data_IF_042684909826
#
_entry.id   IF_042684909826
#
_cell.length_a   1.000
_cell.length_b   1.000
_cell.length_c   1.000
_cell.angle_alpha   90.00
_cell.angle_beta   90.00
_cell.angle_gamma   90.00
#
_symmetry.space_group_name_H-M   'P 1'
#
loop_
_entity.id
_entity.type
_entity.pdbx_description
1 polymer ?
#
# COMPACT_ATOMS: atom_id res chain seq x y z
N UNK A 1 -2.63 26.71 -4.95
CA UNK A 1 -2.50 25.53 -3.72
C UNK A 1 -1.84 24.46 -3.66
N UNK A 2 -0.88 24.12 -2.41
CA UNK A 2 0.03 23.04 -1.98
C UNK A 2 -1.00 22.66 -0.72
N UNK A 3 -1.27 20.98 -1.30
CA UNK A 3 -1.84 20.36 -0.57
C UNK A 3 -1.20 19.25 -0.02
N UNK A 4 -1.10 19.53 1.68
CA UNK A 4 -0.50 18.53 2.63
C UNK A 4 -0.64 17.69 3.20
N UNK A 5 -2.57 17.20 2.58
CA UNK A 5 -3.32 16.48 3.77
C UNK A 5 -3.34 15.04 2.99
N UNK A 6 -2.96 14.29 3.99
CA UNK A 6 -2.87 12.81 3.92
C UNK A 6 -4.41 11.84 4.24
N UNK A 7 -4.03 11.00 3.45
CA UNK A 7 -5.51 10.59 3.80
C UNK A 7 -6.96 11.05 3.46
N UNK A 8 -8.03 10.76 3.67
CA UNK A 8 -9.83 11.10 3.89
C UNK A 8 -9.71 11.79 2.37
N UNK A 9 -10.72 13.59 3.34
CA UNK A 9 -10.93 14.28 1.73
C UNK A 9 -9.70 14.99 0.83
N UNK A 10 -8.84 14.74 1.20
CA UNK A 10 -7.12 15.35 0.91
C UNK A 10 -6.75 14.51 -0.36
N UNK A 11 -6.83 12.80 -0.25
CA UNK A 11 -6.43 11.99 -1.01
C UNK A 11 -7.84 11.28 -2.34
N UNK A 12 -9.18 11.50 -1.54
CA UNK A 12 -10.07 10.83 -1.99
C UNK A 12 -10.57 11.23 -3.21
N UNK A 13 -10.40 12.38 -3.89
CA UNK A 13 -10.22 13.28 -4.89
C UNK A 13 -11.87 14.19 -4.54
N UNK A 14 -12.29 14.37 -2.80
CA UNK A 14 -13.33 15.17 -2.69
C UNK A 14 -12.65 16.53 -2.97
N UNK A 15 -11.25 16.70 -2.47
CA UNK A 15 -10.77 18.33 -1.94
C UNK A 15 -10.45 18.61 -3.94
N UNK A 16 -9.94 17.83 -4.28
CA UNK A 16 -9.36 18.04 -5.89
C UNK A 16 -10.39 18.32 -6.89
N UNK A 17 -11.87 17.83 -6.55
CA UNK A 17 -13.02 18.28 -7.54
C UNK A 17 -13.50 19.87 -7.23
N UNK A 18 -13.53 20.45 -6.22
CA UNK A 18 -13.53 21.52 -5.69
C UNK A 18 -12.35 22.40 -6.13
N UNK A 19 -11.23 22.05 -6.30
CA UNK A 19 -10.43 23.03 -6.75
C UNK A 19 -10.30 22.56 -7.79
N UNK A 20 -10.92 21.80 -8.65
CA UNK A 20 -10.83 21.74 -10.25
C UNK A 20 -12.01 22.35 -10.35
N UNK A 21 -13.32 22.75 -9.88
CA UNK A 21 -14.39 23.39 -10.61
C UNK A 21 -14.49 24.68 -10.35
N UNK A 22 -13.42 24.85 -9.37
CA UNK A 22 -13.02 26.74 -9.16
C UNK A 22 -11.62 27.02 -10.26
N UNK A 23 -10.99 26.25 -10.85
CA UNK A 23 -9.87 26.67 -11.52
C UNK A 23 -8.67 26.69 -11.18
N UNK A 24 -8.81 26.45 -9.66
CA UNK A 24 -7.35 26.34 -9.23
C UNK A 24 -6.72 25.19 -9.15
N UNK A 25 -5.48 25.91 -9.51
CA UNK A 25 -4.18 24.74 -9.30
C UNK A 25 -3.53 24.39 -8.49
N UNK A 26 -3.23 23.21 -8.25
CA UNK A 26 -2.79 22.07 -6.75
C UNK A 26 -1.73 21.57 -7.27
N UNK A 27 -0.71 20.82 -6.54
CA UNK A 27 -0.25 20.20 -6.41
C UNK A 27 -0.10 18.39 -6.34
N UNK A 28 -0.01 17.65 -7.63
CA UNK A 28 -0.72 16.15 -7.03
C UNK A 28 -1.38 15.46 -8.67
N UNK A 29 -2.27 14.51 -8.57
CA UNK A 29 -3.20 14.37 -9.14
C UNK A 29 -4.32 14.61 -9.19
N UNK A 30 -5.03 14.99 -10.06
CA UNK A 30 -6.53 15.00 -10.20
C UNK A 30 -8.21 14.40 -9.22
N UNK A 31 -8.90 14.94 -9.60
CA UNK A 31 -9.91 14.09 -8.50
C UNK A 31 -10.31 12.71 -8.90
N UNK A 32 -9.87 12.14 -10.23
CA UNK A 32 -10.95 11.00 -10.71
C UNK A 32 -9.13 9.81 -10.10
N UNK A 33 -8.47 10.58 -10.12
CA UNK A 33 -7.18 9.83 -10.35
C UNK A 33 -7.19 9.19 -8.61
N UNK A 34 -7.12 10.81 -7.89
CA UNK A 34 -7.02 10.23 -6.78
C UNK A 34 -8.58 9.51 -6.00
N UNK A 35 -9.19 9.64 -6.89
CA UNK A 35 -10.54 8.32 -6.03
C UNK A 35 -10.31 7.29 -6.57
N UNK A 36 -9.75 6.93 -8.07
CA UNK A 36 -9.56 5.55 -8.23
C UNK A 36 -8.51 5.21 -7.21
N UNK A 37 -7.02 5.71 -7.09
CA UNK A 37 -6.28 5.36 -6.39
C UNK A 37 -6.57 5.00 -4.57
N UNK A 38 -7.41 5.94 -4.30
CA UNK A 38 -8.17 5.39 -3.12
C UNK A 38 -9.28 4.22 -2.75
N UNK A 39 -9.78 4.00 -3.97
CA UNK A 39 -10.84 3.18 -4.02
C UNK A 39 -9.52 1.57 -4.49
N UNK A 40 -9.04 0.91 -3.62
CA UNK A 40 -8.51 -0.16 -3.54
C UNK A 40 -8.95 -1.65 -4.54
N UNK A 41 -10.58 -2.03 -4.52
CA UNK A 41 -10.95 -2.66 -5.51
C UNK A 41 -10.49 -2.32 -7.28
N UNK A 42 -10.66 -0.81 -7.33
CA UNK A 42 -10.92 -0.39 -8.33
C UNK A 42 -9.08 0.06 -9.26
N UNK A 43 -8.71 0.54 -8.05
CA UNK A 43 -7.33 0.21 -8.38
C UNK A 43 -6.52 -1.25 -9.10
N UNK A 44 -6.51 -2.03 -8.36
CA UNK A 44 -6.00 -3.12 -8.59
C UNK A 44 -6.72 -3.75 -9.68
N UNK A 45 -8.33 -3.72 -10.05
CA UNK A 45 -8.94 -4.10 -11.34
C UNK A 45 -8.58 -3.27 -12.63
N UNK A 46 -7.70 -2.14 -12.07
CA UNK A 46 -7.66 -1.42 -13.58
C UNK A 46 -6.01 -1.51 -13.65
N UNK A 47 -4.85 -1.76 -12.31
CA UNK A 47 -3.65 -2.54 -13.00
C UNK A 47 -3.89 -3.99 -13.66
N UNK A 48 -4.66 -4.76 -13.11
CA UNK A 48 -5.08 -6.14 -13.71
C UNK A 48 -5.58 -5.87 -15.26
N UNK A 49 -6.16 -5.17 -14.59
CA UNK A 49 -6.96 -5.05 -16.58
C UNK A 49 -5.96 -4.21 -18.09
N UNK A 50 -4.73 -3.26 -17.28
CA UNK A 50 -3.87 -2.53 -17.90
C UNK A 50 -2.20 -3.51 -18.65
N UNK A 51 -2.79 -5.09 -18.03
CA UNK A 51 -1.60 -6.34 -18.63
C UNK A 51 -0.63 -5.50 -18.46
N UNK A 52 0.43 -5.07 -17.64
CA UNK A 52 1.53 -4.20 -18.06
C UNK A 52 2.69 -4.95 -17.80
N UNK A 53 3.78 -5.80 -18.50
CA UNK A 53 4.79 -6.63 -17.90
C UNK A 53 5.26 -6.49 -16.64
N UNK A 54 5.05 -7.92 -16.31
CA UNK A 54 6.01 -8.15 -14.90
C UNK A 54 5.07 -7.06 -13.70
N UNK A 55 4.51 -6.99 -14.11
CA UNK A 55 2.83 -5.93 -12.87
C UNK A 55 1.95 -7.17 -12.98
N UNK A 56 1.49 -7.47 -11.47
CA UNK A 56 0.22 -8.20 -10.95
C UNK A 56 -0.57 -7.56 -9.63
N UNK A 57 -1.15 -7.66 -9.13
CA UNK A 57 -2.20 -7.25 -8.47
C UNK A 57 -2.00 -8.83 -7.39
N UNK A 58 -2.47 -8.76 -6.48
CA UNK A 58 -3.01 -9.95 -5.20
C UNK A 58 -3.91 -10.55 -5.99
N UNK A 59 -4.29 -11.76 -5.94
CA UNK A 59 -5.51 -12.52 -6.29
C UNK A 59 -6.57 -11.94 -5.02
N UNK A 60 -7.35 -11.20 -5.26
CA UNK A 60 -8.89 -10.23 -4.53
C UNK A 60 -9.95 -10.92 -4.75
N UNK A 61 -11.05 -10.35 -3.90
CA UNK A 61 -12.28 -10.47 -4.09
C UNK A 61 -13.01 -9.77 -3.30
N UNK A 62 -13.51 -9.11 -3.67
CA UNK A 62 -14.73 -8.13 -3.09
C UNK A 62 -16.49 -9.10 -2.84
N UNK A 63 -16.43 -8.54 -1.23
CA UNK A 63 -17.89 -8.80 -0.17
C UNK A 63 -18.16 -7.50 0.05
N UNK A 64 -19.47 -7.53 -0.57
CA UNK A 64 -20.74 -6.78 0.35
C UNK A 64 -20.85 -7.30 1.51
N UNK A 65 -20.92 -6.05 2.22
CA UNK A 65 -21.21 -6.85 3.88
C UNK A 65 -22.71 -6.58 4.01
N UNK A 66 -23.59 -5.82 3.58
CA UNK A 66 -24.98 -6.53 3.57
C UNK A 66 -25.33 -7.90 2.96
N UNK A 67 -24.80 -8.60 2.01
CA UNK A 67 -24.62 -9.99 1.31
C UNK A 67 -24.18 -10.95 2.69
N UNK A 68 -23.96 -10.37 3.28
CA UNK A 68 -23.05 -11.44 4.66
C UNK A 68 -24.44 -11.85 6.16
N UNK A 69 -25.13 -12.35 6.19
CA UNK A 69 -25.93 -13.20 6.53
C UNK A 69 -25.55 -12.22 8.39
N UNK A 70 -26.61 -11.22 9.10
CA UNK A 70 -26.68 -10.84 10.35
C UNK A 70 -26.14 -12.01 11.26
N UNK A 71 -26.53 -13.38 11.54
CA UNK A 71 -26.43 -14.16 11.84
C UNK A 71 -25.48 -15.07 11.23
N UNK A 72 -23.94 -15.17 10.91
CA UNK A 72 -23.34 -15.77 10.63
C UNK A 72 -22.85 -17.47 11.29
N UNK A 73 -24.07 -18.23 11.04
CA UNK A 73 -24.07 -19.69 11.55
C UNK A 73 -22.78 -20.35 11.30
N UNK A 74 -22.12 -21.48 12.03
CA UNK A 74 -21.09 -22.59 11.93
C UNK A 74 -20.72 -22.88 10.26
N UNK A 75 -21.97 -22.76 9.33
CA UNK A 75 -21.52 -23.59 8.48
C UNK A 75 -21.26 -22.55 7.32
N UNK A 76 -22.51 -21.46 7.49
CA UNK A 76 -22.27 -20.50 6.50
C UNK A 76 -20.70 -19.59 6.62
N UNK A 77 -20.66 -19.58 7.54
CA UNK A 77 -18.86 -19.08 8.12
C UNK A 77 -17.69 -19.92 7.55
N UNK A 78 -18.16 -21.07 7.33
CA UNK A 78 -17.38 -22.26 6.48
C UNK A 78 -17.26 -22.20 5.25
N UNK A 79 -18.68 -22.32 4.63
CA UNK A 79 -18.18 -22.06 3.29
C UNK A 79 -18.19 -21.02 3.06
N UNK A 80 -18.01 -19.87 3.36
CA UNK A 80 -17.62 -18.64 2.39
C UNK A 80 -15.70 -18.36 2.65
N UNK A 81 -15.25 -19.30 4.22
CA UNK A 81 -14.24 -19.39 4.05
C UNK A 81 -13.52 -20.27 3.25
N UNK A 82 -13.94 -21.53 3.12
CA UNK A 82 -12.83 -22.50 2.00
C UNK A 82 -13.96 -21.62 0.48
N UNK A 83 -14.20 -21.35 0.15
CA UNK A 83 -14.73 -20.38 -0.84
C UNK A 83 -13.37 -19.40 -1.70
N UNK A 84 -13.09 -18.35 0.06
CA UNK A 84 -12.21 -17.72 -0.34
C UNK A 84 -10.73 -18.22 -0.24
N UNK A 85 -10.48 -18.95 0.47
CA UNK A 85 -9.32 -19.90 0.18
C UNK A 85 -9.10 -20.67 -0.85
N UNK A 86 -9.97 -21.33 -1.74
CA UNK A 86 -9.81 -21.80 -2.79
C UNK A 86 -10.11 -20.66 -4.11
N UNK A 87 -10.78 -19.30 -3.86
CA UNK A 87 -11.03 -18.50 -4.61
C UNK A 87 -9.82 -17.73 -5.13
N UNK A 88 -8.80 -17.32 -4.13
CA UNK A 88 -7.74 -17.00 -3.43
C UNK A 88 -6.58 -17.72 -3.62
N UNK A 89 -6.45 -19.04 -3.63
CA UNK A 89 -5.29 -19.71 -3.72
C UNK A 89 -4.49 -19.54 -2.28
N UNK A 90 -5.11 -19.43 -1.67
CA UNK A 90 -3.92 -18.95 -0.34
C UNK A 90 -4.41 -20.04 1.01
N UNK A 91 -3.36 -20.00 2.07
CA UNK A 91 -3.73 -20.24 3.03
C UNK A 91 -4.45 -19.40 3.83
N UNK A 92 -3.92 -18.87 3.89
CA UNK A 92 -4.16 -17.09 5.04
C UNK A 92 -4.51 -16.21 4.11
N UNK A 93 -5.43 -15.29 4.66
CA UNK A 93 -5.90 -13.98 3.71
C UNK A 93 -5.99 -12.79 4.37
N UNK A 94 -5.67 -11.37 3.62
CA UNK A 94 -6.19 -10.35 4.09
C UNK A 94 -7.29 -9.73 4.01
N UNK A 95 -7.93 -9.16 4.96
CA UNK A 95 -9.11 -8.62 5.10
C UNK A 95 -8.74 -7.53 5.36
N UNK A 96 -9.33 -6.24 4.04
CA UNK A 96 -9.48 -4.50 4.48
C UNK A 96 -10.59 -3.75 3.87
N UNK A 97 -10.88 -2.87 4.51
CA UNK A 97 -11.68 -1.81 3.60
C UNK A 97 -11.40 -1.69 2.47
N UNK A 98 -12.54 -1.31 1.43
CA UNK A 98 -12.38 -0.81 0.09
C UNK A 98 -11.52 0.42 -0.02
N UNK A 99 -12.50 1.32 0.75
CA UNK A 99 -12.22 2.81 0.91
C UNK A 99 -11.21 3.41 1.79
N UNK A 100 -10.72 2.93 2.72
CA UNK A 100 -9.77 3.96 4.06
C UNK A 100 -8.19 3.64 3.71
N UNK A 101 -7.83 4.73 4.30
CA UNK A 101 -6.47 4.91 4.38
C UNK A 101 -6.07 4.37 5.77
N UNK A 102 -4.92 5.00 5.66
CA UNK A 102 -3.86 4.36 7.31
C UNK A 102 -3.82 3.45 7.49
N UNK A 103 -3.83 2.03 6.86
CA UNK A 103 -4.04 0.31 7.36
C UNK A 103 -5.04 0.22 8.18
N UNK A 104 -6.01 1.09 8.62
CA UNK A 104 -7.31 0.82 9.39
C UNK A 104 -8.44 -0.48 9.01
N UNK A 105 -8.30 -1.54 9.78
CA UNK A 105 -8.83 -2.91 9.39
C UNK A 105 -8.45 -3.31 8.62
N UNK A 106 -6.69 -3.53 8.37
CA UNK A 106 -5.86 -4.20 7.59
C UNK A 106 -6.31 -5.51 8.45
N UNK A 107 -6.14 -7.00 8.21
CA UNK A 107 -6.07 -7.73 9.10
C UNK A 107 -5.59 -8.98 8.29
N UNK A 108 -4.69 -10.30 8.66
CA UNK A 108 -4.48 -10.98 8.17
C UNK A 108 -5.35 -11.95 9.30
N UNK A 109 -6.24 -13.15 8.27
CA UNK A 109 -6.85 -13.85 8.76
C UNK A 109 -6.11 -15.08 8.72
N UNK A 110 -6.13 -16.36 9.40
CA UNK A 110 -5.64 -17.62 9.66
C UNK A 110 -6.79 -18.61 9.28
N UNK A 111 -7.70 -18.54 9.70
CA UNK A 111 -9.08 -19.46 9.68
C UNK A 111 -10.44 -19.31 9.80
N UNK A 112 -11.42 -19.39 9.90
CA UNK A 112 -12.52 -19.21 9.85
C UNK A 112 -13.29 -18.30 11.35
N UNK A 113 -12.87 -18.55 12.19
CA UNK A 113 -12.85 -17.83 13.57
C UNK A 113 -12.66 -16.20 13.09
N UNK A 114 -11.26 -16.18 12.92
CA UNK A 114 -10.96 -14.80 12.53
C UNK A 114 -11.93 -14.13 11.57
N UNK A 115 -12.09 -14.64 10.71
CA UNK A 115 -13.16 -14.10 9.39
C UNK A 115 -14.51 -13.84 10.13
N UNK A 116 -15.13 -14.51 10.50
CA UNK A 116 -16.08 -14.25 11.63
C UNK A 116 -16.35 -13.35 12.21
N UNK A 117 -14.88 -13.20 12.88
CA UNK A 117 -14.86 -12.11 13.99
C UNK A 117 -14.18 -10.60 12.80
N UNK A 118 -13.55 -10.90 12.29
CA UNK A 118 -13.38 -9.56 11.50
C UNK A 118 -14.43 -9.09 10.78
N UNK A 119 -15.28 -9.75 10.34
CA UNK A 119 -16.62 -9.14 9.31
C UNK A 119 -17.85 -9.06 10.44
N UNK A 120 -17.84 -9.35 11.83
CA UNK A 120 -18.53 -9.00 12.68
C UNK A 120 -17.68 -7.70 13.81
N UNK A 121 -16.68 -7.51 14.24
CA UNK A 121 -15.98 -6.38 14.30
C UNK A 121 -16.73 -5.18 13.23
N UNK A 122 -16.53 -5.26 11.70
CA UNK A 122 -16.69 -3.98 10.84
C UNK A 122 -18.42 -3.91 10.84
N UNK A 123 -19.36 -4.80 10.33
CA UNK A 123 -20.08 -4.77 11.06
C UNK A 123 -21.15 -3.60 12.30
N UNK A 124 -20.83 -3.97 13.36
CA UNK A 124 -20.34 -3.46 14.79
C UNK A 124 -19.59 -2.05 14.94
N UNK A 125 -18.79 -1.68 13.77
CA UNK A 125 -18.37 -0.48 14.08
C UNK A 125 -17.16 0.18 14.76
N UNK A 126 -16.59 -1.43 15.43
CA UNK A 126 -15.65 -1.58 16.58
C UNK A 126 -14.58 -0.85 16.30
N UNK A 127 -14.21 0.14 16.94
CA UNK A 127 -13.13 1.35 16.93
C UNK A 127 -11.55 0.51 16.91
N UNK A 128 -11.79 -0.69 17.86
CA UNK A 128 -10.37 -1.09 18.10
C UNK A 128 -10.84 -2.94 17.90
N UNK A 129 -10.04 -3.61 17.79
CA UNK A 129 -9.66 -4.97 17.84
C UNK A 129 -8.33 -4.28 18.73
N UNK A 130 -8.50 -5.24 20.00
CA UNK A 130 -7.94 -5.34 20.95
C UNK A 130 -6.60 -6.76 20.36
N UNK A 131 -6.05 -6.07 21.39
CA UNK A 131 -4.61 -7.75 20.60
C UNK A 131 -5.14 -8.65 21.50
N UNK A 132 -4.70 -9.50 20.85
CA UNK A 132 -5.19 -11.28 20.71
C UNK A 132 -6.56 -11.29 20.52
N UNK A 133 -7.18 -10.73 19.50
CA UNK A 133 -8.66 -10.56 18.94
C UNK A 133 -8.50 -11.85 17.95
N UNK A 134 -7.73 -11.62 17.27
CA UNK A 134 -7.16 -12.79 15.99
C UNK A 134 -6.34 -13.45 16.37
N UNK A 135 -5.88 -14.61 15.40
CA UNK A 135 -5.28 -15.48 15.40
C UNK A 135 -3.58 -14.29 15.15
N UNK A 136 -2.64 -14.94 16.37
CA UNK A 136 -1.13 -14.27 16.04
C UNK A 136 -0.87 -12.76 16.47
N UNK A 137 -2.26 -12.48 16.65
CA UNK A 137 -1.97 -10.80 16.50
C UNK A 137 -1.44 -10.18 18.35
N UNK A 138 -0.32 -9.66 18.33
CA UNK A 138 -0.31 -8.94 19.27
C UNK A 138 -0.30 -7.71 20.07
N UNK A 139 -0.73 -6.59 18.89
CA UNK A 139 -0.75 -5.66 19.00
C UNK A 139 -2.50 -4.87 19.06
N UNK A 140 -3.08 -4.10 19.30
CA UNK A 140 -4.66 -3.70 18.83
C UNK A 140 -4.22 -2.66 17.20
N UNK A 141 -5.41 -3.40 16.66
CA UNK A 141 -5.55 -2.79 15.80
C UNK A 141 -6.51 -1.91 15.42
N UNK A 142 -6.34 -0.65 14.85
CA UNK A 142 -7.41 0.00 14.78
C UNK A 142 -8.51 0.02 13.52
N UNK A 143 -9.62 0.29 13.50
CA UNK A 143 -10.39 -0.77 12.63
C UNK A 143 -11.40 1.15 12.33
N UNK A 144 -11.94 0.96 10.72
CA UNK A 144 -12.63 2.31 10.12
C UNK A 144 -13.46 3.15 11.28
N UNK A 145 -13.21 4.08 11.25
CA UNK A 145 -14.50 4.78 12.13
C UNK A 145 -15.69 5.04 11.40
N UNK A 146 -15.85 4.94 10.27
CA UNK A 146 -17.44 5.34 9.24
C UNK A 146 -17.64 3.54 8.79
N UNK A 147 -18.77 3.75 8.13
CA UNK A 147 -20.00 3.29 7.95
C UNK A 147 -18.83 1.90 6.41
N UNK A 148 -18.50 1.41 6.48
CA UNK A 148 -17.88 0.29 5.82
C UNK A 148 -18.84 -0.64 4.86
N UNK A 149 -18.78 -0.06 3.37
CA UNK A 149 -19.93 -1.13 2.21
C UNK A 149 -19.22 -2.38 2.20
N UNK A 150 -18.26 -2.73 1.83
CA UNK A 150 -17.27 -3.55 0.79
C UNK A 150 -15.65 -3.85 1.82
N UNK A 151 -15.60 -5.40 1.69
CA UNK A 151 -14.59 -5.81 2.13
C UNK A 151 -13.74 -6.18 1.10
N UNK A 152 -12.11 -6.25 0.54
CA UNK A 152 -11.69 -6.67 0.02
C UNK A 152 -10.79 -8.07 0.75
N UNK A 153 -11.12 -9.02 0.18
CA UNK A 153 -10.11 -9.96 1.01
C UNK A 153 -9.01 -10.47 -0.50
N UNK A 154 -8.22 -10.46 0.16
CA UNK A 154 -6.67 -10.68 -0.62
C UNK A 154 -5.94 -12.09 -0.13
N UNK A 155 -5.18 -12.49 -1.17
CA UNK A 155 -3.84 -13.82 -0.79
C UNK A 155 -3.09 -13.02 0.16
N UNK A 156 -2.77 -13.24 1.07
CA UNK A 156 -1.88 -12.94 1.53
C UNK A 156 -0.47 -13.74 0.73
N UNK A 157 0.67 -12.05 0.51
CA UNK A 157 1.80 -12.35 -0.07
C UNK A 157 3.31 -12.82 1.07
N UNK A 158 3.36 -14.07 1.54
CA UNK A 158 4.52 -14.56 2.00
C UNK A 158 5.99 -13.50 1.66
N UNK A 159 6.86 -12.74 2.30
CA UNK A 159 7.91 -12.27 1.99
C UNK A 159 8.67 -12.56 2.70
N UNK A 160 10.07 -12.10 2.49
CA UNK A 160 11.53 -12.33 2.57
C UNK A 160 11.63 -11.60 4.35
N UNK A 161 12.03 -11.97 5.16
CA UNK A 161 12.63 -11.48 6.31
C UNK A 161 14.05 -10.68 6.27
N UNK A 162 13.75 -9.65 6.28
CA UNK A 162 14.81 -8.62 6.34
C UNK A 162 15.36 -8.13 7.71
N UNK A 163 16.62 -8.00 8.25
CA UNK A 163 16.91 -7.43 9.77
C UNK A 163 17.83 -7.02 9.81
N UNK A 164 18.37 -6.43 10.16
CA UNK A 164 19.22 -4.99 10.79
C UNK A 164 19.64 -5.82 12.25
N UNK A 165 21.16 -6.33 11.70
CA UNK A 165 22.07 -6.18 13.14
C UNK A 165 23.37 -6.11 13.09
N UNK A 166 23.99 -5.74 14.26
CA UNK A 166 25.03 -5.47 14.06
C UNK A 166 25.81 -4.73 12.89
N UNK A 167 25.28 -3.54 12.34
CA UNK A 167 25.24 -2.69 11.13
C UNK A 167 25.17 -3.84 9.77
N UNK A 168 24.69 -5.19 9.75
CA UNK A 168 24.39 -5.99 8.41
C UNK A 168 23.07 -6.14 8.61
N UNK A 169 22.76 -6.34 6.98
CA UNK A 169 21.59 -6.38 6.93
C UNK A 169 21.66 -7.85 6.65
N UNK A 170 20.54 -8.99 7.45
CA UNK A 170 20.34 -10.10 7.49
C UNK A 170 19.12 -10.51 6.42
N UNK A 171 19.53 -10.76 5.50
CA UNK A 171 18.20 -11.71 4.66
C UNK A 171 18.06 -12.99 4.85
N UNK A 172 17.17 -13.11 5.26
CA UNK A 172 16.33 -14.91 5.14
C UNK A 172 15.02 -14.90 4.02
N UNK A 173 15.30 -15.76 3.36
CA UNK A 173 14.69 -15.61 2.30
C UNK A 173 13.64 -17.02 2.49
N UNK A 174 12.69 -16.60 1.93
CA UNK A 174 11.15 -17.52 2.25
C UNK A 174 10.74 -17.38 1.21
N UNK A 175 10.36 -16.76 0.04
CA UNK A 175 9.57 -16.71 -0.88
C UNK A 175 10.17 -16.02 -2.23
N UNK A 176 11.08 -15.15 -1.80
CA UNK A 176 11.77 -14.26 -3.04
C UNK A 176 11.31 -13.03 -2.82
N UNK A 177 10.36 -12.69 -2.41
CA UNK A 177 9.62 -11.12 -1.74
C UNK A 177 9.87 -10.48 -1.22
N UNK A 178 9.96 -8.98 -1.63
CA UNK A 178 10.44 -8.25 -0.03
C UNK A 178 9.36 -6.81 -0.34
N UNK A 179 9.11 -6.42 0.33
CA UNK A 179 8.04 -4.93 0.39
C UNK A 179 8.86 -4.06 0.10
N UNK A 180 8.90 -3.10 -0.67
CA UNK A 180 9.12 -1.99 -1.17
C UNK A 180 8.55 -1.07 -1.47
N UNK A 181 8.72 0.57 -1.10
CA UNK A 181 8.12 1.62 -1.33
C UNK A 181 8.75 2.24 -2.45
N UNK A 182 8.41 3.13 -3.41
CA UNK A 182 8.72 3.87 -4.48
C UNK A 182 7.98 5.28 -4.46
N UNK A 183 8.35 6.25 -4.63
CA UNK A 183 8.36 7.47 -4.56
C UNK A 183 8.52 7.90 -6.14
N UNK A 184 7.60 8.39 -6.96
CA UNK A 184 7.36 8.76 -8.05
C UNK A 184 6.83 10.64 -7.79
N UNK A 185 7.61 11.27 -9.40
CA UNK A 185 7.45 12.81 -9.34
C UNK A 185 7.17 12.71 -11.41
N UNK A 186 6.68 13.97 -11.21
CA UNK A 186 6.41 14.53 -12.74
C UNK A 186 7.64 15.96 -12.46
N UNK A 187 8.21 15.92 -13.98
CA UNK A 187 9.49 16.53 -14.34
C UNK A 187 9.15 17.06 -16.04
N UNK A 188 8.68 18.15 -16.30
CA UNK A 188 8.69 18.43 -17.40
C UNK A 188 7.22 17.45 -18.20
N UNK A 189 6.65 17.37 -17.63
CA UNK A 189 5.80 16.41 -18.39
C UNK A 189 5.96 14.66 -18.16
N UNK A 190 6.74 14.50 -17.81
CA UNK A 190 7.62 12.99 -17.48
C UNK A 190 7.56 12.78 -16.03
N UNK A 191 7.19 11.68 -16.09
CA UNK A 191 7.19 10.66 -14.61
C UNK A 191 8.61 10.01 -14.71
N UNK A 192 9.04 10.42 -13.53
CA UNK A 192 10.21 10.07 -12.95
C UNK A 192 9.83 8.94 -11.79
N UNK A 193 10.78 8.11 -11.43
CA UNK A 193 10.57 6.94 -10.00
C UNK A 193 11.92 7.72 -9.77
N UNK A 194 11.98 7.43 -8.14
CA UNK A 194 12.66 7.55 -7.32
C UNK A 194 13.47 5.81 -7.71
N UNK A 195 14.48 5.93 -6.42
CA UNK A 195 15.23 4.35 -6.22
C UNK A 195 14.23 4.47 -5.06
N UNK A 196 13.47 3.03 -5.05
CA UNK A 196 12.63 2.16 -3.70
C UNK A 196 14.12 1.90 -2.71
N UNK A 197 12.89 2.09 -1.74
CA UNK A 197 13.24 1.86 -0.49
C UNK A 197 12.72 0.27 0.25
N UNK A 198 13.57 -0.05 0.95
CA UNK A 198 12.92 -1.58 1.74
C UNK A 198 13.00 -1.18 3.44
N UNK A 199 11.76 -1.75 4.16
CA UNK A 199 11.65 -1.38 5.32
C UNK A 199 12.59 -2.82 6.01
N UNK A 200 13.18 -2.28 7.02
CA UNK A 200 14.22 -2.95 7.41
C UNK A 200 13.87 -3.21 9.10
N UNK A 201 13.34 -4.14 9.93
CA UNK A 201 13.01 -4.46 11.34
C UNK A 201 14.29 -4.79 11.74
N UNK A 202 14.61 -3.61 13.22
CA UNK A 202 15.59 -3.32 14.00
C UNK A 202 15.38 -4.64 14.67
N UNK A 203 16.75 -5.28 15.88
CA UNK A 203 16.57 -6.19 16.42
C UNK A 203 14.83 -6.55 17.36
N UNK A 204 14.19 -5.70 17.24
CA UNK A 204 12.76 -6.10 18.03
C UNK A 204 11.84 -6.98 17.27
N UNK A 205 10.97 -7.80 18.26
CA UNK A 205 9.93 -8.94 17.22
C UNK A 205 9.09 -7.71 16.94
N UNK A 206 9.32 -7.35 15.54
CA UNK A 206 7.92 -6.74 15.12
C UNK A 206 7.10 -7.53 13.89
N UNK A 207 5.98 -8.37 14.32
CA UNK A 207 5.00 -8.74 13.92
C UNK A 207 4.73 -7.71 12.26
N UNK A 208 4.39 -9.08 10.84
CA UNK A 208 3.94 -7.91 9.72
C UNK A 208 2.83 -7.01 10.14
N UNK A 209 2.33 -7.58 11.21
CA UNK A 209 0.84 -6.41 11.60
C UNK A 209 1.43 -5.20 11.93
N UNK A 210 2.46 -5.06 12.52
CA UNK A 210 3.44 -3.81 13.37
C UNK A 210 3.68 -3.11 12.03
N UNK A 211 3.73 -3.83 11.10
CA UNK A 211 4.65 -2.60 9.93
C UNK A 211 3.29 -1.87 9.13
N UNK A 212 2.25 -2.66 9.53
CA UNK A 212 1.38 -1.48 8.80
C UNK A 212 0.66 -0.40 9.46
N UNK A 213 0.75 -0.50 10.91
CA UNK A 213 0.55 0.18 11.86
C UNK A 213 1.78 1.17 12.40
N UNK A 214 2.39 1.35 11.34
CA UNK A 214 3.58 2.74 11.37
C UNK A 214 4.56 1.99 12.36
N UNK A 215 5.46 1.35 12.41
CA UNK A 215 6.22 0.24 13.16
C UNK A 215 7.70 1.05 12.88
N UNK A 216 8.19 1.13 13.85
CA UNK A 216 9.84 1.03 14.03
C UNK A 216 10.61 0.36 12.88
N UNK A 217 10.53 0.28 11.32
CA UNK A 217 11.62 0.06 10.71
C UNK A 217 12.21 1.25 10.30
N UNK A 218 13.95 1.00 9.68
CA UNK A 218 14.32 1.43 9.68
C UNK A 218 14.43 1.43 7.72
N UNK A 219 14.36 2.89 6.98
CA UNK A 219 14.43 2.68 5.40
C UNK A 219 15.48 2.66 4.97
N UNK A 220 15.73 2.04 4.10
CA UNK A 220 17.10 1.96 3.25
C UNK A 220 16.73 2.18 1.57
N UNK A 221 17.24 3.40 1.21
CA UNK A 221 17.33 3.66 0.27
C UNK A 221 18.76 3.75 -0.76
N UNK A 222 19.08 3.35 -1.69
CA UNK A 222 18.54 2.15 -2.53
C UNK A 222 18.97 1.08 -1.53
N UNK A 223 18.36 0.02 -2.17
CA UNK A 223 18.35 -1.47 -1.52
C UNK A 223 19.38 -2.18 -2.18
N UNK A 224 20.21 -2.40 -1.19
CA UNK A 224 21.44 -2.80 -1.09
C UNK A 224 21.76 -4.18 -2.09
N UNK A 225 22.76 -4.11 -3.41
CA UNK A 225 22.64 -4.98 -4.17
C UNK A 225 23.06 -6.92 -3.86
N UNK A 226 23.11 -6.84 -2.61
CA UNK A 226 23.22 -8.34 -2.33
C UNK A 226 21.40 -8.96 -1.70
N UNK A 227 20.48 -7.93 -1.90
CA UNK A 227 18.63 -8.52 -1.88
C UNK A 227 18.70 -8.44 -2.95
N UNK A 228 18.51 -7.41 -4.06
CA UNK A 228 18.36 -7.26 -5.71
C UNK A 228 19.53 -6.97 -6.35
N UNK A 229 19.56 -6.94 -7.63
CA UNK A 229 20.72 -6.53 -8.81
C UNK A 229 20.07 -4.98 -9.33
N UNK A 230 20.89 -4.16 -9.79
CA UNK A 230 20.76 -2.90 -10.27
C UNK A 230 19.98 -3.29 -11.47
N UNK A 231 20.00 -4.02 -12.78
CA UNK A 231 18.82 -4.58 -13.59
C UNK A 231 17.76 -4.77 -13.06
N UNK A 232 17.24 -5.62 -12.17
CA UNK A 232 16.03 -6.05 -11.38
C UNK A 232 15.38 -4.42 -10.91
N UNK A 233 16.37 -3.75 -10.35
CA UNK A 233 15.76 -2.52 -9.92
C UNK A 233 15.38 -1.76 -10.71
N UNK A 234 16.01 -1.18 -12.02
CA UNK A 234 15.93 -0.66 -12.73
C UNK A 234 14.73 -0.99 -13.55
N UNK A 235 14.11 -2.15 -13.52
CA UNK A 235 13.15 -3.00 -13.77
C UNK A 235 11.72 -2.51 -13.09
N UNK A 236 11.84 -2.30 -11.66
CA UNK A 236 11.38 -2.15 -10.99
C UNK A 236 10.63 -1.05 -11.04
N UNK A 237 11.75 0.24 -11.23
CA UNK A 237 11.46 1.27 -11.55
C UNK A 237 10.59 1.69 -12.90
N UNK A 238 11.50 1.55 -13.94
CA UNK A 238 10.44 1.34 -15.45
C UNK A 238 8.85 0.97 -15.17
N UNK A 239 8.52 -0.40 -14.46
CA UNK A 239 7.48 -0.78 -14.54
C UNK A 239 6.41 0.37 -13.38
N UNK A 240 7.22 0.59 -12.34
CA UNK A 240 6.24 2.00 -11.79
C UNK A 240 6.22 3.26 -12.27
N UNK A 241 7.04 3.37 -13.25
CA UNK A 241 6.88 4.67 -14.46
C UNK A 241 5.67 4.14 -15.17
N UNK A 242 5.37 2.93 -15.87
CA UNK A 242 4.36 2.68 -16.35
C UNK A 242 2.98 2.14 -15.76
N UNK A 243 3.09 2.02 -14.41
CA UNK A 243 1.87 2.29 -13.75
C UNK A 243 1.41 3.52 -13.59
N UNK A 244 2.37 4.34 -13.29
CA UNK A 244 1.90 5.59 -13.14
C UNK A 244 1.34 6.47 -14.18
N UNK A 245 1.98 5.74 -15.25
CA UNK A 245 0.83 6.92 -16.32
C UNK A 245 0.07 5.94 -17.16
N UNK A 246 -0.53 4.98 -16.49
CA UNK A 246 -1.57 4.20 -17.17
C UNK A 246 -2.88 4.55 -16.25
N UNK A 247 -2.82 4.97 -15.05
CA UNK A 247 -2.77 5.42 -14.46
C UNK A 247 -3.39 6.89 -14.43
N UNK A 248 -2.67 7.58 -15.25
CA UNK A 248 -2.48 9.36 -15.05
C UNK A 248 -2.33 9.53 -14.29
N UNK A 249 -1.35 9.62 -12.94
CA UNK A 249 -0.56 9.74 -11.84
C UNK A 249 -0.15 11.29 -12.44
N UNK A 250 -0.62 12.61 -11.56
CA UNK A 250 0.22 13.86 -11.98
C UNK A 250 1.16 14.04 -10.48
N UNK A 251 2.05 15.18 -11.17
CA UNK A 251 2.51 16.12 -9.65
C UNK A 251 3.68 14.64 -9.02
N UNK A 252 3.21 14.24 -7.97
CA UNK A 252 3.92 13.43 -7.22
C UNK A 252 3.13 12.09 -6.59
N UNK A 253 3.73 10.99 -6.41
CA UNK A 253 2.52 9.73 -5.57
C UNK A 253 3.73 9.03 -4.56
N UNK A 254 3.24 7.84 -4.45
CA UNK A 254 4.08 6.25 -3.62
C UNK A 254 3.25 5.54 -4.08
N UNK A 255 4.23 4.39 -4.15
CA UNK A 255 3.70 2.99 -4.69
C UNK A 255 3.81 2.07 -3.73
N UNK A 256 3.11 1.36 -2.89
CA UNK A 256 3.90 0.29 -2.21
C UNK A 256 3.84 -1.08 -3.02
N UNK A 257 4.26 -2.25 -2.96
CA UNK A 257 4.72 -3.12 -3.77
C UNK A 257 5.35 -4.30 -3.23
N UNK A 258 4.93 -5.30 -3.51
CA UNK A 258 6.40 -6.54 -3.30
C UNK A 258 7.04 -6.86 -4.73
N UNK A 259 8.32 -6.66 -4.13
CA UNK A 259 9.04 -7.28 -5.51
C UNK A 259 10.25 -8.53 -5.08
N UNK A 260 9.54 -9.54 -6.47
CA UNK A 260 10.13 -10.36 -6.26
C UNK A 260 11.89 -10.19 -6.76
N UNK A 261 12.66 -10.56 -5.75
CA UNK A 261 14.06 -9.41 -6.10
C UNK A 261 15.01 -10.50 -6.75
N UNK A 262 14.19 -11.78 -7.52
CA UNK A 262 15.16 -12.50 -8.31
C UNK A 262 15.15 -12.05 -9.93
N UNK A 263 13.69 -11.64 -9.76
CA UNK A 263 13.12 -11.27 -11.17
C UNK A 263 12.60 -9.71 -11.60
N UNK A 264 12.29 -8.96 -10.78
CA UNK A 264 11.82 -7.97 -10.93
C UNK A 264 10.77 -7.57 -10.95
N UNK A 265 9.82 -8.70 -10.49
CA UNK A 265 8.46 -8.53 -10.67
C UNK A 265 8.02 -8.58 -9.70
N UNK A 266 6.60 -7.02 -10.00
CA UNK A 266 5.89 -6.56 -8.75
C UNK A 266 4.32 -6.81 -8.78
N UNK A 267 4.11 -7.03 -7.45
CA UNK A 267 2.52 -7.16 -6.55
C UNK A 267 2.46 -5.69 -6.35
N UNK A 268 1.27 -5.14 -6.80
CA UNK A 268 1.00 -3.74 -6.30
C UNK A 268 -0.08 -3.96 -5.24
N UNK A 269 0.58 -2.98 -4.12
CA UNK A 269 0.05 -3.35 -2.80
C UNK A 269 -1.09 -1.90 -2.86
N UNK A 270 -0.88 -0.99 -3.14
CA UNK A 270 -1.34 0.30 -2.78
C UNK A 270 -0.95 1.56 -3.58
N UNK A 271 -1.38 2.80 -4.14
CA UNK A 271 -0.82 3.98 -4.26
C UNK A 271 -1.54 4.99 -4.13
N UNK A 272 -0.71 6.07 -3.04
CA UNK A 272 -1.20 7.30 -2.22
C UNK A 272 -0.53 8.15 -2.93
N UNK A 273 -1.58 8.58 -3.24
CA UNK A 273 -1.72 10.00 -4.60
C UNK A 273 -0.68 11.69 -3.94
N UNK A 274 -1.23 11.30 -2.74
CA UNK A 274 -0.46 12.87 -1.44
C UNK A 274 -0.11 11.78 -0.83
N UNK A 275 1.04 11.31 -0.46
CA UNK A 275 1.84 10.99 0.63
C UNK A 275 2.81 11.87 1.44
N UNK A 276 2.48 11.52 2.88
CA UNK A 276 2.73 12.41 3.65
C UNK A 276 3.97 13.48 3.55
N UNK A 277 4.14 14.34 3.70
CA UNK A 277 5.84 15.34 3.72
C UNK A 277 6.08 15.58 4.83
N UNK A 278 6.11 15.07 6.03
CA UNK A 278 6.35 14.97 7.17
C UNK A 278 7.90 14.67 7.20
N UNK A 279 8.85 15.24 8.18
CA UNK A 279 10.09 15.41 8.22
C UNK A 279 10.88 13.53 7.74
N UNK A 280 10.15 12.95 8.80
CA UNK A 280 10.61 11.58 8.26
C UNK A 280 9.98 10.23 7.35
N UNK A 281 9.39 11.13 6.44
CA UNK A 281 9.17 10.63 5.16
C UNK A 281 9.53 9.82 4.20
N UNK A 282 9.29 8.69 3.95
CA UNK A 282 10.82 8.46 3.04
C UNK A 282 10.45 8.37 1.54
N UNK A 283 9.58 9.36 0.91
CA UNK A 283 10.32 10.16 0.01
C UNK A 283 11.43 10.90 -0.11
N UNK A 284 11.60 11.82 1.14
CA UNK A 284 12.80 13.01 1.14
C UNK A 284 13.83 11.99 1.09
N UNK A 285 14.23 10.08 1.79
CA UNK A 285 15.17 9.32 2.01
C UNK A 285 15.64 9.12 -0.14
N UNK A 286 14.49 8.79 -0.40
CA UNK A 286 14.13 8.25 -1.81
C UNK A 286 15.14 9.87 -2.93
N UNK A 287 14.75 11.03 -2.56
CA UNK A 287 15.27 12.15 -3.29
C UNK A 287 16.71 12.19 -2.98
N UNK A 288 17.09 12.51 -1.72
CA UNK A 288 18.59 12.29 -1.04
C UNK A 288 19.42 11.02 -2.19
N UNK A 289 18.67 9.91 -2.19
CA UNK A 289 19.35 9.09 -2.87
C UNK A 289 19.58 8.84 -4.38
N UNK A 290 18.94 9.90 -4.97
CA UNK A 290 19.43 9.84 -6.34
C UNK A 290 20.98 10.87 -6.81
N UNK A 291 21.38 9.86 -8.10
CA UNK A 291 22.40 10.98 -8.76
C UNK A 291 22.66 12.69 -8.20
N UNK A 292 21.58 13.29 -8.20
CA UNK A 292 21.82 14.12 -7.95
C UNK A 292 20.41 14.08 -6.96
N UNK A 293 21.26 14.61 -5.87
CA UNK A 293 20.16 14.51 -4.50
C UNK A 293 19.30 15.67 -4.51
N UNK A 294 18.40 15.81 -4.21
CA UNK A 294 17.09 16.58 -3.65
C UNK A 294 17.19 16.47 -2.02
N UNK A 295 17.56 17.49 -1.87
CA UNK A 295 17.30 18.23 -0.12
C UNK A 295 15.66 18.48 -0.18
N UNK A 296 15.08 18.19 1.08
CA UNK A 296 13.61 18.22 1.60
C UNK A 296 13.01 19.48 1.45
N UNK A 297 13.91 20.83 1.32
CA UNK A 297 13.84 21.92 1.15
C UNK A 297 13.38 22.27 -1.03
N UNK A 298 14.60 21.42 -0.95
CA UNK A 298 14.87 21.96 -3.05
C UNK A 298 13.33 21.15 -3.40
N UNK A 299 13.17 19.65 -2.89
CA UNK A 299 12.27 19.15 -3.04
C UNK A 299 10.53 19.80 -3.29
N UNK A 300 10.22 19.87 -1.84
CA UNK A 300 9.72 21.11 -1.44
C UNK A 300 9.02 22.00 -2.74
N UNK A 301 9.77 22.77 -2.73
CA UNK A 301 10.16 23.50 -3.65
C UNK A 301 10.02 23.22 -5.49
N UNK A 302 10.72 21.96 -5.88
CA UNK A 302 10.19 21.27 -6.99
C UNK A 302 8.77 21.17 -7.16
N UNK A 303 8.28 20.67 -5.70
CA UNK A 303 6.64 19.94 -5.73
C UNK A 303 5.95 21.57 -6.43
N UNK A 304 6.29 22.71 -5.54
CA UNK A 304 5.64 23.92 -5.61
C UNK A 304 5.16 24.69 -7.06
N UNK A 305 6.91 24.39 -7.99
CA UNK A 305 7.27 24.90 -9.21
C UNK A 305 6.60 23.93 -10.00
N UNK A 306 6.49 22.63 -9.44
CA UNK A 306 5.93 21.49 -11.04
C UNK A 306 4.41 21.55 -10.46
N UNK A 307 3.76 21.91 -10.32
CA UNK A 307 2.09 21.49 -10.15
C UNK A 307 1.16 20.78 -10.85
N UNK A 308 0.87 19.71 -10.31
CA UNK A 308 0.07 18.20 -11.33
C UNK A 308 -0.92 18.34 -12.00
N UNK A 309 -1.51 19.69 -11.50
CA UNK A 309 -3.03 19.90 -11.82
C UNK A 309 -3.07 21.55 -12.06
#
# INVERSE_FOLDING_TARGET
IFLVLHGGIGEDGTLQKILEKRKIKFNGSGSEVSKLCMDKWETNETIAKAKIKNVSVAPHALFEINDIPERIDNVLTEAHWNMLLKRLGSKTIIGKPRGDGCSAGVVRLFNKKDFSTYVSLIKNRTPVARANTFTNQTNNIDMPEGKVQDIIFESFIKTDKLKASGGQIIHKRKSGYVEMTVGIFEEGGKIRSFSPSITVVEDAILSVEEKFQGGTGVNITPPPKKIITEKNLEKVKNSIKTIARKIGIRGYARIDIFVHVKTGNIIVIEINTLPGLTPSTVIYHQALAEKRPMFPKEFLEFLIKNKGY
#
